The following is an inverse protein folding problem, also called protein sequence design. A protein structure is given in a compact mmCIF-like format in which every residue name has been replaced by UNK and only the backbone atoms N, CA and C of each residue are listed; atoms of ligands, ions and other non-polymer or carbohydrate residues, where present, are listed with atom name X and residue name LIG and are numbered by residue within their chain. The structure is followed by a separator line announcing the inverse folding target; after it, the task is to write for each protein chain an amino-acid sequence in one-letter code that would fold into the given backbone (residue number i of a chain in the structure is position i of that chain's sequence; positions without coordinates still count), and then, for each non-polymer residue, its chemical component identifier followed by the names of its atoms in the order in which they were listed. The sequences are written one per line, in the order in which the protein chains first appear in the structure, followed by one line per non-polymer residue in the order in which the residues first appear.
data_IF_902095187371
#
_entry.id   IF_902095187371
#
_cell.length_a   1.000
_cell.length_b   1.000
_cell.length_c   1.000
_cell.angle_alpha   90.00
_cell.angle_beta   90.00
_cell.angle_gamma   90.00
#
_symmetry.space_group_name_H-M   'P 1'
#
loop_
_entity.id
_entity.type
_entity.pdbx_description
1 polymer ?
#
# COMPACT_ATOMS: atom_id res chain seq x y z
N UNK A 1 -18.81 4.55 4.76
CA UNK A 1 -17.73 5.70 4.45
C UNK A 1 -17.16 5.79 3.01
N UNK A 2 -17.84 6.61 2.02
CA UNK A 2 -17.13 6.44 0.44
C UNK A 2 -16.04 7.24 0.35
N UNK A 3 -14.84 7.25 -0.81
CA UNK A 3 -14.52 8.54 -0.97
C UNK A 3 -14.56 9.34 -1.55
N UNK A 4 -14.68 10.64 -1.15
CA UNK A 4 -14.99 12.21 -2.48
C UNK A 4 -14.83 11.87 -3.50
N UNK A 5 -13.81 11.54 -4.47
CA UNK A 5 -13.46 11.64 -5.76
C UNK A 5 -13.93 9.91 -6.18
N UNK A 6 -14.03 9.10 -5.48
CA UNK A 6 -14.49 7.55 -6.06
C UNK A 6 -15.58 7.09 -5.22
N UNK A 7 -16.87 7.75 -5.40
CA UNK A 7 -17.69 6.60 -4.97
C UNK A 7 -18.22 5.06 -5.30
N UNK A 8 -18.57 4.70 -4.60
CA UNK A 8 -18.30 3.04 -5.18
C UNK A 8 -17.82 2.06 -4.99
N UNK A 9 -16.48 2.83 -4.52
CA UNK A 9 -14.74 1.73 -4.25
C UNK A 9 -14.84 1.59 -2.86
N UNK A 10 -14.80 0.05 -2.67
CA UNK A 10 -14.92 0.01 -1.52
C UNK A 10 -13.29 -0.40 -0.98
N UNK A 11 -13.18 -1.26 -0.03
CA UNK A 11 -11.86 -1.53 0.79
C UNK A 11 -10.96 -2.54 -0.54
N UNK A 12 -10.07 -2.00 -0.46
CA UNK A 12 -9.15 -2.54 -1.77
C UNK A 12 -7.54 -2.75 -1.17
N UNK A 13 -7.64 -2.55 0.32
CA UNK A 13 -5.59 -3.14 0.66
C UNK A 13 -6.05 -3.04 2.20
N UNK A 14 -5.99 -3.92 3.04
CA UNK A 14 -5.35 -3.88 4.05
C UNK A 14 -4.14 -3.91 4.77
N UNK A 15 -4.24 -2.90 5.93
CA UNK A 15 -2.95 -3.03 6.53
C UNK A 15 -3.36 -3.13 7.97
N UNK A 16 -2.08 -3.98 8.72
CA UNK A 16 -1.25 -4.10 9.68
C UNK A 16 -0.03 -3.92 10.24
N UNK A 17 -0.15 -3.11 11.47
CA UNK A 17 1.17 -2.43 11.81
C UNK A 17 1.35 -3.05 13.17
N UNK A 18 2.62 -2.73 13.60
CA UNK A 18 3.21 -2.37 14.84
C UNK A 18 4.41 -2.06 14.55
N UNK A 19 5.03 -1.55 15.87
CA UNK A 19 6.07 -1.40 16.61
C UNK A 19 7.16 -2.00 15.74
N UNK A 20 8.22 -1.66 15.13
CA UNK A 20 9.19 -2.92 14.55
C UNK A 20 10.11 -3.42 16.02
N UNK A 21 10.50 -4.60 15.63
CA UNK A 21 11.78 -5.22 16.57
C UNK A 21 13.09 -4.99 16.18
N UNK A 22 13.33 -4.30 14.83
CA UNK A 22 14.49 -3.75 14.60
C UNK A 22 15.06 -2.59 15.30
N UNK A 23 16.09 -2.20 15.36
CA UNK A 23 16.43 -1.10 16.17
C UNK A 23 16.49 0.28 15.35
N UNK A 24 16.29 1.37 15.44
CA UNK A 24 16.04 2.36 14.92
C UNK A 24 14.62 2.73 13.51
N UNK A 25 14.26 1.55 13.61
CA UNK A 25 13.13 1.80 12.80
C UNK A 25 11.77 1.60 13.41
N UNK A 26 10.90 2.68 12.81
CA UNK A 26 9.55 2.88 13.56
C UNK A 26 8.36 1.81 13.95
N UNK A 27 8.03 1.12 12.83
CA UNK A 27 6.96 0.28 12.38
C UNK A 27 7.42 -0.50 11.53
N UNK A 28 6.45 -1.80 11.95
CA UNK A 28 6.62 -2.91 10.69
C UNK A 28 5.01 -3.17 10.41
N UNK A 29 5.39 -2.90 8.75
CA UNK A 29 4.04 -3.28 8.17
C UNK A 29 3.81 -4.74 7.49
N UNK A 30 2.22 -5.15 7.18
CA UNK A 30 1.82 -5.92 6.33
C UNK A 30 0.36 -5.48 5.83
N UNK A 31 1.27 -5.72 4.71
CA UNK A 31 -0.02 -4.79 3.09
C UNK A 31 -0.73 -6.26 2.39
N UNK A 32 -1.79 -6.41 2.22
CA UNK A 32 -2.53 -6.77 1.77
C UNK A 32 -3.37 -6.34 0.59
N UNK A 33 -3.13 -6.48 -0.86
CA UNK A 33 -3.65 -6.22 -1.95
C UNK A 33 -4.86 -6.94 -1.76
N UNK A 34 -6.02 -6.67 -2.04
CA UNK A 34 -7.40 -7.95 -2.46
C UNK A 34 -7.53 -8.19 -3.56
N UNK A 35 -8.11 -9.57 -3.86
CA UNK A 35 -8.14 -9.89 -6.00
C UNK A 35 -9.70 -9.78 -5.86
N UNK A 36 -10.43 -9.60 -5.36
CA UNK A 36 -11.56 -9.05 -5.08
C UNK A 36 -12.70 -8.56 -4.18
N UNK A 37 -13.96 -8.77 -4.15
CA UNK A 37 -14.91 -8.51 -2.77
C UNK A 37 -14.74 -9.09 -2.34
N UNK A 38 -14.34 -8.58 -0.50
CA UNK A 38 -14.30 -8.99 0.66
C UNK A 38 -15.50 -9.49 1.48
N UNK A 39 -16.05 -10.41 1.48
CA UNK A 39 -17.58 -10.65 2.51
C UNK A 39 -16.86 -11.26 3.98
N UNK A 40 -17.24 -10.48 4.63
CA UNK A 40 -16.87 -10.93 6.50
C UNK A 40 -17.38 -12.08 6.91
N UNK A 41 -18.54 -12.46 6.21
CA UNK A 41 -18.63 -13.69 6.30
C UNK A 41 -18.83 -14.80 5.96
N UNK A 42 -17.58 -14.38 4.88
CA UNK A 42 -17.32 -15.44 3.63
C UNK A 42 -15.61 -15.57 3.51
N UNK A 43 -14.98 -16.38 4.56
CA UNK A 43 -13.65 -16.04 4.76
C UNK A 43 -12.91 -16.67 3.28
N UNK A 44 -13.71 -17.43 2.20
CA UNK A 44 -13.22 -17.96 1.51
C UNK A 44 -12.68 -16.72 0.45
N UNK A 45 -13.66 -15.61 0.22
CA UNK A 45 -13.64 -14.05 -0.05
C UNK A 45 -12.31 -14.07 0.30
N UNK A 46 -11.59 -13.72 1.23
CA UNK A 46 -10.46 -12.75 1.50
C UNK A 46 -8.86 -13.55 0.76
N UNK A 47 -8.84 -13.39 -0.38
CA UNK A 47 -7.79 -13.47 -1.72
C UNK A 47 -7.03 -12.32 -1.38
N UNK A 48 -5.92 -12.52 -2.00
CA UNK A 48 -5.37 -11.50 -2.09
C UNK A 48 -3.81 -11.70 -2.31
N UNK A 49 -2.83 -10.25 -2.79
CA UNK A 49 -1.26 -10.75 -2.55
C UNK A 49 -1.06 -9.72 -1.60
N UNK A 50 0.51 -10.30 -1.11
CA UNK A 50 0.68 -9.19 0.55
C UNK A 50 1.87 -8.66 -0.37
N UNK A 51 1.89 -7.16 -0.26
CA UNK A 51 2.87 -6.36 -0.96
C UNK A 51 4.47 -6.69 -0.08
N UNK A 52 5.57 -6.82 -1.12
CA UNK A 52 6.85 -7.09 -0.61
C UNK A 52 7.78 -6.24 -0.16
N UNK A 53 7.00 -4.96 -0.55
CA UNK A 53 7.46 -3.87 -0.17
C UNK A 53 6.61 -2.79 1.53
N UNK A 54 6.44 -1.71 1.70
CA UNK A 54 6.27 -1.15 2.55
C UNK A 54 4.74 -0.71 2.20
N UNK A 55 4.77 -0.79 0.95
CA UNK A 55 2.75 0.13 -0.05
C UNK A 55 3.35 1.63 0.91
N UNK A 56 4.12 2.07 -0.75
CA UNK A 56 4.20 3.80 -0.97
C UNK A 56 2.92 4.79 -0.13
N UNK A 57 1.79 3.77 -0.65
CA UNK A 57 0.16 4.78 0.04
C UNK A 57 -0.44 4.54 1.30
N UNK A 58 -0.28 3.32 1.58
CA UNK A 58 0.04 2.69 3.02
C UNK A 58 0.75 2.90 4.08
N UNK A 59 1.87 3.67 3.76
CA UNK A 59 2.74 4.35 4.62
C UNK A 59 2.16 6.13 4.67
N UNK A 60 1.71 6.38 3.43
CA UNK A 60 1.33 8.19 3.60
C UNK A 60 -0.13 7.87 4.27
N UNK A 61 -1.04 7.10 4.44
CA UNK A 61 -1.76 6.63 4.86
C UNK A 61 -1.92 6.73 6.39
N UNK A 62 -1.00 5.70 6.81
CA UNK A 62 -0.26 6.25 8.21
C UNK A 62 0.22 7.44 9.03
N UNK A 63 1.16 7.94 7.50
CA UNK A 63 1.23 9.21 8.00
C UNK A 63 0.27 10.34 8.64
N UNK A 64 -0.59 10.54 7.49
CA UNK A 64 -1.89 11.28 8.47
C UNK A 64 -2.48 10.76 9.46
N UNK A 65 -2.86 9.47 9.92
CA UNK A 65 -3.28 9.01 10.97
C UNK A 65 -1.76 9.16 12.22
N UNK A 66 -0.85 9.22 11.54
CA UNK A 66 -0.16 9.40 13.26
C UNK A 66 -0.01 11.41 13.38
N UNK A 67 -0.15 12.25 12.39
CA UNK A 67 -0.04 13.51 12.21
C UNK A 67 -1.69 13.82 13.08
N UNK A 68 -2.67 12.90 12.60
CA UNK A 68 -4.00 13.38 12.96
C UNK A 68 -3.86 12.89 14.69
N UNK A 69 -3.18 12.54 15.24
CA UNK A 69 -2.40 11.88 16.71
C UNK A 69 -1.70 12.97 17.24
N UNK A 70 -0.82 13.98 16.98
CA UNK A 70 0.09 14.43 16.99
C UNK A 70 1.67 13.80 17.10
N UNK A 71 1.69 12.60 16.84
CA UNK A 71 2.61 11.91 16.64
C UNK A 71 3.43 11.94 15.72
N UNK A 72 3.12 12.41 14.40
CA UNK A 72 4.17 13.19 13.80
C UNK A 72 3.53 13.89 12.93
N UNK A 73 5.07 15.25 12.88
CA UNK A 73 4.81 16.70 12.28
C UNK A 73 5.17 16.75 11.18
N UNK A 74 5.41 17.86 10.53
CA UNK A 74 5.87 18.35 9.80
C UNK A 74 7.77 18.43 9.38
N UNK A 75 8.31 17.60 8.80
CA UNK A 75 9.89 17.72 8.98
C UNK A 75 10.45 16.31 10.03
N UNK A 76 9.43 15.73 10.77
CA UNK A 76 9.72 14.41 11.06
C UNK A 76 9.57 13.45 9.94
N UNK A 77 10.28 11.79 10.75
CA UNK A 77 10.55 11.04 9.33
C UNK A 77 9.73 9.76 10.42
N UNK A 78 9.07 8.85 9.50
CA UNK A 78 9.02 7.78 9.62
C UNK A 78 9.60 6.54 9.09
N UNK A 79 10.04 5.83 9.14
CA UNK A 79 11.02 4.66 8.78
C UNK A 79 10.11 3.53 9.09
N UNK A 80 9.02 3.00 7.86
CA UNK A 80 8.89 1.79 8.04
C UNK A 80 9.22 0.77 7.03
N UNK A 81 9.16 -0.72 7.87
CA UNK A 81 9.99 -1.80 7.36
C UNK A 81 8.43 -2.54 7.02
N UNK A 82 8.30 -3.68 5.95
CA UNK A 82 7.70 -4.51 5.85
C UNK A 82 8.36 -5.64 5.74
N UNK A 83 7.75 -6.74 5.55
CA UNK A 83 7.71 -8.72 6.36
C UNK A 83 9.16 -8.70 5.79
N UNK A 84 9.77 -8.53 4.80
CA UNK A 84 11.13 -8.92 4.08
C UNK A 84 11.83 -8.39 4.44
N UNK A 85 11.84 -6.68 5.05
CA UNK A 85 12.61 -6.21 5.57
C UNK A 85 13.34 -4.71 4.67
N UNK A 86 12.40 -4.99 3.84
CA UNK A 86 12.33 -3.64 2.89
C UNK A 86 11.83 -2.58 3.40
N UNK A 87 12.53 -1.28 3.69
CA UNK A 87 12.53 -0.03 3.62
C UNK A 87 12.06 0.78 3.32
N UNK A 88 10.94 1.90 3.32
CA UNK A 88 10.77 3.01 3.36
C UNK A 88 10.79 4.58 4.22
N UNK A 89 11.01 5.08 3.72
CA UNK A 89 11.12 6.66 4.81
C UNK A 89 10.03 7.24 4.38
N UNK A 90 9.16 7.48 5.02
CA UNK A 90 7.84 8.94 4.73
C UNK A 90 8.94 9.83 5.38
N UNK A 91 8.03 11.17 5.17
CA UNK A 91 8.39 12.79 5.43
C UNK A 91 7.34 13.57 5.71
N UNK A 92 6.73 13.92 6.12
CA UNK A 92 5.09 15.07 5.87
C UNK A 92 6.10 16.61 5.66
N UNK A 93 5.49 16.92 4.38
CA UNK A 93 6.37 17.83 3.75
C UNK A 93 5.74 19.06 4.10
N UNK A 94 4.91 19.08 4.22
CA UNK A 94 3.38 20.23 4.19
C UNK A 94 1.97 19.56 4.58
N UNK A 95 1.24 20.36 5.44
CA UNK A 95 -0.02 20.39 5.94
C UNK A 95 -1.22 21.08 4.90
N UNK A 96 -2.12 20.69 4.13
CA UNK A 96 -2.81 20.94 3.21
C UNK A 96 -4.32 20.49 3.26
N UNK A 97 -5.26 21.10 3.17
CA UNK A 97 -6.82 20.97 2.69
C UNK A 97 -7.27 20.16 1.50
N UNK A 98 -7.69 19.00 1.92
CA UNK A 98 -8.64 18.18 0.77
C UNK A 98 -10.12 17.84 0.90
N UNK A 99 -10.97 18.79 0.06
CA UNK A 99 -12.53 18.81 0.50
C UNK A 99 -12.76 19.09 1.32
N UNK A 100 -11.92 20.23 2.18
CA UNK A 100 -12.12 20.68 3.65
C UNK A 100 -11.84 20.10 4.77
N UNK A 101 -11.42 19.20 4.65
CA UNK A 101 -11.09 18.18 6.16
C UNK A 101 -8.78 18.74 5.89
N UNK A 102 -8.63 18.33 6.93
CA UNK A 102 -7.07 18.17 6.91
C UNK A 102 -6.19 16.84 6.41
N UNK A 103 -5.33 17.67 5.39
CA UNK A 103 -4.70 16.63 4.93
C UNK A 103 -3.34 16.59 4.93
N UNK A 104 -2.61 16.20 4.85
CA UNK A 104 -1.03 16.42 4.70
C UNK A 104 -0.68 15.95 3.45
N UNK A 105 0.82 16.86 2.93
CA UNK A 105 1.65 16.43 1.78
C UNK A 105 2.57 15.31 2.26
N UNK A 106 2.63 14.08 1.38
CA UNK A 106 4.06 13.05 1.92
C UNK A 106 4.66 12.69 1.09
N UNK A 107 6.09 12.31 1.62
CA UNK A 107 6.92 11.63 0.67
C UNK A 107 7.16 10.78 0.99
N UNK A 108 7.60 9.77 0.48
CA UNK A 108 8.42 8.63 0.04
C UNK A 108 9.84 8.53 -0.62
N UNK A 109 10.36 8.12 0.43
CA UNK A 109 11.87 7.54 -0.15
C UNK A 109 11.89 6.06 -0.24
N UNK A 110 12.12 5.47 -1.47
CA UNK A 110 12.59 3.81 -1.57
C UNK A 110 13.59 3.38 -2.03
N UNK A 111 14.25 2.18 -2.59
CA UNK A 111 14.96 2.11 -3.75
C UNK A 111 14.24 0.80 -4.75
N UNK A 112 14.97 0.88 -5.71
CA UNK A 112 14.29 0.29 -7.17
C UNK A 112 15.64 -0.41 -7.81
N UNK A 113 15.91 -1.69 -7.89
CA UNK A 113 16.50 -2.50 -8.83
C UNK A 113 16.36 -2.94 -10.30
N UNK A 114 17.08 -2.60 -11.32
CA UNK A 114 16.41 -3.30 -12.68
C UNK A 114 16.98 -4.75 -12.56
N UNK A 115 15.90 -5.42 -12.64
CA UNK A 115 15.58 -6.88 -12.79
C UNK A 115 15.85 -7.78 -13.93
N UNK A 116 15.68 -6.97 -14.92
CA UNK A 116 15.65 -7.65 -16.66
C UNK A 116 15.05 -6.58 -17.41
N UNK A 117 15.06 -6.89 -19.13
CA UNK A 117 14.40 -6.13 -20.10
C UNK A 117 13.61 -7.28 -20.88
N UNK A 118 12.94 -7.13 -21.12
CA UNK A 118 11.33 -7.65 -21.63
C UNK A 118 10.95 -7.04 -23.10
N UNK A 119 10.48 -8.34 -23.75
CA UNK A 119 9.52 -7.46 -24.97
C UNK A 119 8.48 -8.28 -24.92
N UNK A 120 7.60 -7.98 -24.49
CA UNK A 120 6.11 -8.47 -24.69
C UNK A 120 5.14 -8.33 -25.57
N UNK A 121 5.09 -9.48 -26.33
CA UNK A 121 4.39 -9.15 -27.89
C UNK A 121 2.75 -10.39 -27.59
N UNK A 122 2.18 -9.75 -28.55
CA UNK A 122 0.79 -10.25 -28.29
C UNK A 122 0.45 -10.90 -29.58
N UNK A 123 0.33 -12.50 -30.36
CA UNK A 123 0.13 -12.42 -30.99
C UNK A 123 -1.59 -12.11 -31.25
N UNK A 124 -1.80 -11.83 -32.80
CA UNK A 124 -3.58 -12.26 -33.14
C UNK A 124 -4.17 -12.89 -33.12
N UNK A 125 -3.74 -14.37 -33.02
CA UNK A 125 -3.91 -15.85 -32.68
C UNK A 125 -3.61 -16.28 -31.29
N UNK A 126 -3.49 -16.02 -30.84
CA UNK A 126 -3.26 -16.05 -29.23
C UNK A 126 -4.30 -16.40 -28.76
N UNK A 127 -5.03 -17.75 -28.14
CA UNK A 127 -6.29 -18.30 -27.87
C UNK A 127 -6.55 -17.34 -26.39
N UNK A 128 -5.77 -17.07 -25.38
CA UNK A 128 -6.02 -16.70 -24.48
C UNK A 128 -5.28 -14.79 -24.57
N UNK A 129 -5.34 -13.81 -25.26
CA UNK A 129 -5.06 -12.48 -25.56
C UNK A 129 -4.97 -11.62 -24.16
N UNK A 130 -6.02 -12.12 -23.37
CA UNK A 130 -6.49 -11.37 -22.26
C UNK A 130 -5.30 -11.84 -20.70
N UNK A 131 -4.97 -13.35 -21.04
CA UNK A 131 -4.53 -14.34 -19.98
C UNK A 131 -5.19 -15.09 -19.87
N UNK A 132 -5.42 -16.17 -18.48
CA UNK A 132 -6.36 -16.95 -17.78
C UNK A 132 -5.52 -16.42 -16.20
N UNK A 133 -6.24 -17.17 -15.57
CA UNK A 133 -6.48 -17.52 -13.82
C UNK A 133 -6.10 -18.81 -13.88
N UNK A 134 -5.40 -19.83 -12.58
CA UNK A 134 -5.74 -21.09 -12.42
C UNK A 134 -6.07 -20.89 -10.63
N UNK A 135 -6.76 -21.44 -10.29
CA UNK A 135 -6.42 -21.76 -8.90
C UNK A 135 -6.54 -21.01 -8.00
N UNK A 136 -5.41 -21.18 -6.92
CA UNK A 136 -5.36 -20.81 -6.04
C UNK A 136 -3.72 -19.69 -5.91
N UNK A 137 -3.30 -20.02 -6.65
CA UNK A 137 -1.75 -19.01 -7.89
C UNK A 137 -2.11 -17.65 -7.96
N UNK A 138 -3.20 -17.27 -7.69
CA UNK A 138 -3.98 -15.53 -8.20
C UNK A 138 -4.57 -15.10 -7.06
#
# INVERSE_FOLDING_TARGET
MEHPDYPGVGITLSIMRAPSPTPGVDIRTSNVMLSGEVDFERPETWTGALDRGCCGTGTCAIMAVEYAKGNLMPGDSLLNEGLLGIRFTGRIVEETMLHGQQAIVPTISGQCWISGFSKYVLDPTDPFPEGYTIGDIW
#
